data_IF_562254346934
#
_entry.id   IF_562254346934
#
_cell.length_a   1.000
_cell.length_b   1.000
_cell.length_c   1.000
_cell.angle_alpha   90.00
_cell.angle_beta   90.00
_cell.angle_gamma   90.00
#
_symmetry.space_group_name_H-M   'P 1'
#
loop_
_entity.id
_entity.type
_entity.pdbx_description
1 polymer ?
#
# COMPACT_ATOMS: atom_id res chain seq x y z
N UNK A 1 -19.72 -37.12 -26.61
CA UNK A 1 -19.47 -35.64 -26.23
C UNK A 1 -19.39 -35.26 -25.29
N UNK A 2 -18.01 -35.07 -24.67
CA UNK A 2 -17.58 -34.60 -23.39
C UNK A 2 -17.78 -33.13 -23.81
N UNK A 3 -18.07 -32.62 -22.46
CA UNK A 3 -18.09 -31.07 -22.25
C UNK A 3 -17.15 -30.91 -21.97
N UNK A 4 -16.51 -29.89 -22.37
CA UNK A 4 -15.16 -28.75 -22.02
C UNK A 4 -15.32 -28.46 -20.49
N UNK A 5 -14.25 -29.02 -19.66
CA UNK A 5 -13.87 -28.74 -18.24
C UNK A 5 -14.00 -26.87 -18.17
N UNK A 6 -14.72 -26.62 -17.21
CA UNK A 6 -14.73 -25.15 -17.06
C UNK A 6 -13.20 -24.90 -17.06
N UNK A 7 -12.67 -23.81 -17.44
CA UNK A 7 -11.24 -22.85 -17.47
C UNK A 7 -10.81 -23.34 -15.53
N UNK A 8 -9.90 -23.92 -15.58
CA UNK A 8 -9.09 -24.03 -14.44
C UNK A 8 -8.84 -22.46 -14.27
N UNK A 9 -9.30 -22.00 -13.02
CA UNK A 9 -9.20 -20.24 -12.53
C UNK A 9 -8.01 -21.20 -11.87
N UNK A 10 -6.67 -20.46 -12.65
CA UNK A 10 -5.89 -20.38 -11.21
C UNK A 10 -6.13 -19.79 -9.76
N UNK A 11 -4.70 -20.34 -9.29
CA UNK A 11 -4.98 -20.52 -7.84
C UNK A 11 -4.90 -19.15 -7.59
N UNK A 12 -6.48 -18.80 -7.11
CA UNK A 12 -7.03 -17.66 -6.58
C UNK A 12 -5.83 -16.55 -5.54
N UNK A 13 -5.16 -16.17 -6.25
CA UNK A 13 -3.66 -15.36 -6.13
C UNK A 13 -4.47 -14.57 -4.29
N UNK A 14 -4.31 -14.80 -3.48
CA UNK A 14 -4.93 -13.78 -2.52
C UNK A 14 -4.00 -12.87 -2.22
N UNK A 15 -4.90 -11.76 -2.68
CA UNK A 15 -4.51 -10.00 -2.36
C UNK A 15 -3.98 -10.02 -1.08
N UNK A 16 -4.50 -10.16 -0.10
CA UNK A 16 -3.99 -10.42 1.36
C UNK A 16 -2.03 -10.48 1.61
N UNK A 17 -2.08 -12.03 1.06
CA UNK A 17 -0.83 -12.76 0.89
C UNK A 17 0.18 -12.07 -0.08
N UNK A 18 -0.55 -11.29 -0.73
CA UNK A 18 0.49 -10.44 -2.21
C UNK A 18 1.32 -9.41 -1.66
N UNK A 19 -0.22 -8.56 -0.61
CA UNK A 19 -0.10 -7.42 0.06
C UNK A 19 0.91 -7.85 1.40
N UNK A 20 1.09 -8.88 1.65
CA UNK A 20 2.38 -9.07 2.93
C UNK A 20 3.40 -9.22 2.17
N UNK A 21 3.61 -9.97 1.25
CA UNK A 21 4.88 -10.36 0.46
C UNK A 21 5.40 -8.60 -0.07
N UNK A 22 5.16 -7.68 -0.56
CA UNK A 22 4.95 -6.45 -0.93
C UNK A 22 5.27 -5.49 0.41
N UNK A 23 4.80 -5.88 1.64
CA UNK A 23 5.93 -5.56 3.01
C UNK A 23 6.94 -6.24 3.18
N UNK A 24 6.90 -7.46 2.83
CA UNK A 24 8.46 -7.54 2.70
C UNK A 24 9.24 -7.08 1.92
N UNK A 25 9.05 -6.76 0.63
CA UNK A 25 9.62 -5.86 0.14
C UNK A 25 9.81 -4.70 0.60
N UNK A 26 9.05 -3.90 1.01
CA UNK A 26 9.48 -2.58 1.51
C UNK A 26 9.90 -2.69 2.78
N UNK A 27 9.96 -3.66 3.66
CA UNK A 27 10.84 -3.85 4.77
C UNK A 27 12.44 -4.10 4.53
N UNK A 28 12.70 -4.89 3.57
CA UNK A 28 13.92 -5.11 2.81
C UNK A 28 14.76 -3.53 2.32
N UNK A 29 13.80 -2.97 2.05
CA UNK A 29 13.89 -1.29 1.45
C UNK A 29 14.12 -0.42 2.82
N UNK A 30 13.89 -0.79 3.78
CA UNK A 30 14.08 0.28 4.82
C UNK A 30 15.01 -0.16 5.64
N UNK A 31 15.44 -1.51 5.82
CA UNK A 31 16.66 -1.90 6.10
C UNK A 31 17.94 -0.70 5.48
N UNK A 32 17.66 -0.45 3.94
CA UNK A 32 18.66 0.17 3.44
C UNK A 32 18.77 1.50 3.73
N UNK A 33 17.29 2.14 4.57
CA UNK A 33 17.36 3.42 4.87
C UNK A 33 17.32 4.12 6.46
N UNK A 34 17.00 2.68 6.76
CA UNK A 34 16.92 2.96 8.42
C UNK A 34 18.03 2.47 9.14
N UNK A 35 18.30 2.82 10.53
CA UNK A 35 19.64 2.73 11.19
C UNK A 35 19.39 1.11 11.76
N UNK A 36 19.41 0.18 11.19
CA UNK A 36 18.89 -1.20 11.99
C UNK A 36 19.92 -2.14 11.54
N UNK A 37 19.97 -2.53 12.70
CA UNK A 37 20.81 -4.19 13.45
C UNK A 37 20.53 -5.08 12.60
N UNK A 38 21.10 -6.61 12.69
CA UNK A 38 20.73 -7.71 12.28
C UNK A 38 18.88 -8.18 13.17
N UNK A 39 19.49 -7.95 14.79
CA UNK A 39 18.85 -8.15 15.28
C UNK A 39 17.25 -7.68 15.24
N UNK A 40 17.12 -5.95 14.45
CA UNK A 40 15.64 -5.15 14.33
C UNK A 40 15.48 -6.38 13.46
N UNK A 41 15.80 -6.62 12.34
CA UNK A 41 15.05 -7.73 11.21
C UNK A 41 13.39 -8.05 11.53
N UNK A 42 12.84 -8.54 12.23
CA UNK A 42 11.64 -9.07 12.30
C UNK A 42 10.97 -7.76 12.71
N UNK A 43 11.31 -6.69 13.40
CA UNK A 43 10.82 -5.58 13.53
C UNK A 43 10.61 -4.77 12.18
N UNK A 44 11.33 -4.59 11.47
CA UNK A 44 11.28 -4.20 10.38
C UNK A 44 10.53 -4.76 9.38
N UNK A 45 10.76 -5.90 9.28
CA UNK A 45 9.68 -6.94 8.55
C UNK A 45 7.93 -6.67 8.88
N UNK A 46 7.82 -6.61 10.50
CA UNK A 46 6.53 -6.21 11.08
C UNK A 46 6.00 -4.60 10.45
N UNK A 47 6.94 -3.60 10.58
CA UNK A 47 7.07 -2.06 10.14
C UNK A 47 6.25 -2.08 8.33
N UNK A 48 6.88 -2.75 7.84
CA UNK A 48 6.97 -2.84 6.25
C UNK A 48 5.50 -3.45 6.12
N UNK A 49 5.52 -4.87 6.82
CA UNK A 49 3.84 -5.56 6.47
C UNK A 49 2.87 -4.58 6.79
N UNK A 50 3.19 -4.05 7.90
CA UNK A 50 1.95 -2.88 8.67
C UNK A 50 2.09 -2.09 7.64
N UNK A 51 2.30 -0.90 7.29
CA UNK A 51 2.77 -0.11 6.24
C UNK A 51 1.67 -0.39 5.14
N UNK A 52 2.22 -1.20 4.43
CA UNK A 52 1.76 -1.95 3.45
C UNK A 52 0.15 -2.44 3.46
N UNK A 53 -0.54 -3.34 4.59
CA UNK A 53 -1.72 -3.78 4.33
C UNK A 53 -2.11 -1.69 5.11
N UNK A 54 -1.92 -1.09 5.97
CA UNK A 54 -2.58 0.08 6.59
C UNK A 54 -2.96 1.09 5.22
N UNK A 55 -1.93 1.45 4.78
CA UNK A 55 -1.86 2.33 4.26
C UNK A 55 -2.58 2.29 2.36
N UNK A 56 -2.93 0.61 2.17
CA UNK A 56 -3.40 0.33 1.04
C UNK A 56 -4.39 -0.28 1.12
N UNK A 57 -4.89 -0.57 2.34
CA UNK A 57 -6.74 -1.01 2.40
C UNK A 57 -6.96 0.76 3.24
N UNK A 58 -6.68 1.18 3.53
CA UNK A 58 -6.99 3.09 4.20
C UNK A 58 -7.47 3.63 2.57
N UNK A 59 -6.38 3.14 1.24
CA UNK A 59 -6.66 4.26 0.47
C UNK A 59 -8.03 3.97 -0.29
N UNK A 60 -8.14 2.38 -0.87
CA UNK A 60 -9.27 2.15 -0.88
C UNK A 60 -11.00 2.74 -0.67
N UNK A 61 -11.34 2.75 0.79
CA UNK A 61 -12.23 3.61 0.88
C UNK A 61 -11.94 4.81 0.71
N UNK A 62 -10.78 5.44 0.94
CA UNK A 62 -10.87 6.96 1.01
C UNK A 62 -10.82 7.55 -1.01
N UNK A 63 -10.47 6.77 -1.64
CA UNK A 63 -10.60 7.01 -3.41
C UNK A 63 -12.09 7.40 -3.36
N UNK A 64 -12.83 5.78 -3.16
CA UNK A 64 -14.22 5.81 -3.27
C UNK A 64 -15.19 7.28 -2.31
N UNK A 65 -14.72 7.23 -1.44
CA UNK A 65 -15.04 8.39 -0.79
C UNK A 65 -14.95 9.75 -1.16
N UNK A 66 -13.82 10.09 -1.60
CA UNK A 66 -13.40 11.40 -2.40
C UNK A 66 -14.18 11.58 -3.77
N UNK A 67 -14.08 10.12 -4.32
CA UNK A 67 -14.10 10.64 -5.92
C UNK A 67 -15.88 10.71 -5.94
N UNK A 68 -16.50 9.81 -5.23
CA UNK A 68 -18.05 10.34 -4.88
C UNK A 68 -18.16 12.09 -4.91
N UNK A 69 -17.34 12.35 -3.59
CA UNK A 69 -17.79 13.60 -3.21
C UNK A 69 -17.26 15.04 -4.05
N UNK A 70 -16.43 14.32 -5.13
CA UNK A 70 -15.73 15.22 -6.01
C UNK A 70 -16.95 15.03 -7.57
N UNK A 71 -17.94 14.36 -7.08
CA UNK A 71 -18.89 14.27 -8.74
C UNK A 71 -18.53 13.16 -9.50
N UNK A 72 -17.12 12.51 -9.67
CA UNK A 72 -16.50 11.17 -10.41
C UNK A 72 -16.33 9.70 -9.17
N UNK A 73 -17.78 9.24 -9.06
CA UNK A 73 -17.56 8.17 -8.71
C UNK A 73 -16.46 7.01 -9.15
N UNK A 74 -15.44 6.64 -8.32
CA UNK A 74 -14.94 5.39 -8.46
C UNK A 74 -15.01 4.42 -7.51
N UNK A 75 -15.30 3.11 -7.52
CA UNK A 75 -14.81 2.21 -7.09
C UNK A 75 -13.55 1.23 -7.58
N UNK A 76 -12.83 0.99 -6.34
CA UNK A 76 -11.65 0.21 -6.62
C UNK A 76 -11.37 -0.89 -5.81
N UNK A 77 -10.79 -1.79 -6.63
CA UNK A 77 -10.64 -3.05 -5.71
C UNK A 77 -9.47 -3.50 -6.08
N UNK A 78 -8.66 -4.44 -4.75
CA UNK A 78 -7.53 -5.19 -4.75
C UNK A 78 -7.13 -6.65 -5.49
N UNK A 79 -6.49 -6.21 -6.31
CA UNK A 79 -6.21 -7.86 -6.92
C UNK A 79 -4.82 -7.56 -7.41
N UNK A 80 -4.37 -9.21 -7.46
CA UNK A 80 -3.00 -9.05 -7.97
C UNK A 80 -3.01 -9.36 -10.25
N UNK A 81 -1.58 -8.66 -10.27
CA UNK A 81 -1.52 -9.03 -11.81
C UNK A 81 -0.41 -10.22 -11.64
N UNK A 82 -0.49 -10.50 -13.41
CA UNK A 82 -0.02 -11.82 -13.93
C UNK A 82 1.59 -12.34 -12.75
N UNK A 83 1.88 -11.31 -12.53
CA UNK A 83 3.25 -11.40 -11.61
C UNK A 83 3.17 -11.99 -9.86
N UNK A 84 1.64 -12.41 -9.78
CA UNK A 84 1.07 -12.02 -8.10
C UNK A 84 1.92 -10.69 -7.12
N UNK A 85 1.76 -9.13 -8.07
CA UNK A 85 1.58 -8.42 -7.11
C UNK A 85 0.57 -7.91 -7.14
N UNK A 86 0.07 -6.93 -5.89
CA UNK A 86 -1.02 -6.40 -5.74
C UNK A 86 -1.26 -5.11 -6.69
N UNK A 87 -2.52 -4.83 -7.07
CA UNK A 87 -2.74 -3.97 -7.93
C UNK A 87 -4.12 -3.84 -7.47
N UNK A 88 -4.02 -2.37 -7.35
CA UNK A 88 -5.46 -1.52 -7.74
C UNK A 88 -6.18 -1.18 -8.79
N UNK A 89 -7.34 -2.08 -8.98
CA UNK A 89 -7.84 -1.63 -9.97
C UNK A 89 -9.16 -0.67 -9.92
N UNK A 90 -9.36 0.20 -11.05
CA UNK A 90 -10.82 1.01 -10.25
C UNK A 90 -11.13 0.97 -11.36
N UNK A 91 -12.80 1.19 -11.39
CA UNK A 91 -13.78 1.17 -12.49
C UNK A 91 -14.81 2.43 -12.24
N UNK A 92 -15.12 2.72 -13.19
CA UNK A 92 -16.80 3.85 -13.01
C UNK A 92 -18.20 3.18 -12.62
N UNK A 93 -19.00 3.65 -11.84
CA UNK A 93 -20.24 2.32 -11.82
C UNK A 93 -21.20 2.01 -12.88
N UNK A 94 -21.03 2.49 -13.59
CA UNK A 94 -21.34 2.10 -15.39
C UNK A 94 -19.99 0.53 -16.04
N UNK A 95 -19.26 0.60 -14.65
CA UNK A 95 -18.10 -0.68 -15.08
C UNK A 95 -17.11 -0.62 -16.17
N UNK A 96 -16.86 0.72 -16.32
CA UNK A 96 -15.75 1.60 -17.41
C UNK A 96 -14.37 1.33 -16.88
N UNK A 97 -13.53 0.56 -17.02
CA UNK A 97 -12.29 0.13 -16.42
C UNK A 97 -11.57 2.01 -16.31
N UNK A 98 -11.09 2.15 -15.18
CA UNK A 98 -10.39 3.64 -15.06
C UNK A 98 -8.69 2.86 -14.87
N UNK A 99 -7.75 4.21 -14.22
CA UNK A 99 -6.56 3.46 -14.03
C UNK A 99 -6.32 2.80 -13.20
N UNK A 100 -4.93 2.18 -13.43
CA UNK A 100 -4.63 0.82 -12.51
C UNK A 100 -3.76 1.33 -11.90
N UNK A 101 -3.37 0.80 -10.55
CA UNK A 101 -2.19 1.47 -9.67
C UNK A 101 -1.06 0.27 -8.57
N UNK A 102 -0.19 0.22 -9.01
CA UNK A 102 0.34 -0.75 -8.11
C UNK A 102 0.49 -0.36 -6.81
N UNK A 103 0.68 -1.77 -5.68
CA UNK A 103 0.77 -1.37 -4.42
C UNK A 103 2.16 -0.71 -4.00
N UNK A 104 3.24 -1.14 -5.18
CA UNK A 104 4.58 -0.80 -5.16
C UNK A 104 4.49 0.74 -5.48
N UNK A 105 4.15 1.09 -6.20
CA UNK A 105 4.09 2.72 -6.60
C UNK A 105 2.94 3.52 -5.80
N UNK A 106 2.00 2.68 -4.75
CA UNK A 106 1.58 3.51 -4.15
C UNK A 106 2.13 3.80 -3.24
N UNK A 107 2.79 2.71 -2.36
CA UNK A 107 3.74 2.65 -1.15
C UNK A 107 5.18 3.69 -1.65
N UNK A 108 5.85 4.32 -2.73
CA UNK A 108 6.48 4.69 -2.94
C UNK A 108 6.38 6.30 -2.48
N UNK A 109 5.06 6.35 -3.34
CA UNK A 109 4.11 7.86 -3.71
C UNK A 109 3.92 8.30 -2.03
N UNK A 110 3.33 7.62 -1.22
CA UNK A 110 3.25 7.67 -0.11
C UNK A 110 4.23 7.98 1.03
N UNK A 111 5.17 7.00 1.05
CA UNK A 111 6.79 7.01 1.75
C UNK A 111 7.47 7.91 1.23
N UNK A 112 7.96 8.06 0.22
CA UNK A 112 9.41 8.51 -0.26
C UNK A 112 8.69 9.64 -1.11
N UNK A 113 10.26 10.79 -0.92
CA UNK A 113 10.40 12.22 -1.68
C UNK A 113 11.89 12.03 -2.54
N UNK A 114 11.41 11.95 -3.98
CA UNK A 114 12.72 11.98 -4.60
C UNK A 114 13.53 10.21 -4.92
N UNK A 115 13.18 9.75 -4.31
CA UNK A 115 13.54 8.75 -4.35
C UNK A 115 14.46 8.10 -2.70
N UNK A 116 13.96 9.11 -1.66
CA UNK A 116 14.45 9.19 -0.45
C UNK A 116 13.36 8.83 0.37
N UNK A 117 13.05 8.48 1.41
CA UNK A 117 12.36 8.05 2.76
C UNK A 117 11.69 9.72 3.07
N UNK A 118 10.66 9.90 3.09
CA UNK A 118 10.19 11.02 3.48
C UNK A 118 10.87 11.20 4.89
N UNK A 119 11.73 12.56 5.23
CA UNK A 119 12.29 12.65 6.73
C UNK A 119 11.29 12.20 7.78
N UNK A 120 10.44 12.88 8.05
CA UNK A 120 9.61 13.01 9.20
C UNK A 120 8.72 11.16 8.92
N UNK A 121 8.88 10.41 8.25
CA UNK A 121 8.37 9.17 8.13
C UNK A 121 9.58 8.35 8.32
N UNK A 122 10.93 8.37 7.94
CA UNK A 122 12.26 7.85 8.91
C UNK A 122 12.26 8.43 10.26
N UNK A 123 11.83 9.14 10.36
CA UNK A 123 12.15 9.65 12.08
C UNK A 123 10.60 9.01 12.77
N UNK A 124 9.73 8.65 12.87
CA UNK A 124 8.81 7.23 13.02
C UNK A 124 9.27 6.17 13.32
N UNK A 125 9.73 5.91 11.79
CA UNK A 125 10.09 4.23 11.60
C UNK A 125 11.07 3.89 12.68
N UNK A 126 11.93 4.86 11.94
CA UNK A 126 13.16 4.89 13.43
C UNK A 126 12.85 4.65 14.88
N UNK A 127 12.37 5.37 15.35
CA UNK A 127 11.52 4.94 17.28
C UNK A 127 11.08 4.45 16.46
N UNK A 128 10.16 3.73 16.04
CA UNK A 128 9.70 2.09 16.42
C UNK A 128 10.41 1.13 15.90
N UNK A 129 11.52 1.72 15.53
CA UNK A 129 12.88 0.40 15.44
C UNK A 129 13.18 -0.07 17.44
N UNK A 130 13.77 1.30 17.54
CA UNK A 130 14.33 0.95 18.91
C UNK A 130 13.54 0.91 20.00
N UNK A 131 12.37 1.14 20.26
CA UNK A 131 11.36 0.82 21.02
C UNK A 131 10.59 -0.38 21.76
N UNK A 132 9.74 -0.26 22.93
CA UNK A 132 8.50 -1.32 23.27
C UNK A 132 8.02 -1.22 22.19
N UNK A 133 7.10 -3.09 21.75
CA UNK A 133 6.25 -3.12 21.24
C UNK A 133 5.27 -1.54 20.92
N UNK A 134 4.80 -1.39 22.32
CA UNK A 134 3.79 -0.81 21.63
C UNK A 134 4.85 1.14 21.40
N UNK A 135 5.95 1.40 21.79
CA UNK A 135 6.43 2.36 20.71
C UNK A 135 6.20 2.25 19.29
N UNK A 136 6.56 0.88 18.92
CA UNK A 136 6.34 0.77 17.34
C UNK A 136 5.45 0.70 16.85
N UNK A 137 3.74 0.68 17.57
CA UNK A 137 2.42 0.28 17.10
C UNK A 137 2.58 1.91 17.23
N UNK A 138 2.96 3.07 17.96
CA UNK A 138 2.86 4.55 17.94
C UNK A 138 3.38 4.84 17.00
N UNK A 139 4.32 4.24 16.73
CA UNK A 139 5.49 4.85 15.70
C UNK A 139 4.69 5.07 14.13
N UNK A 140 3.92 3.58 14.46
CA UNK A 140 3.46 3.09 13.30
C UNK A 140 1.99 4.54 13.24
N UNK A 141 1.26 4.24 14.07
CA UNK A 141 0.05 5.26 13.44
C UNK A 141 0.61 6.80 13.30
N UNK A 142 1.46 6.88 14.34
CA UNK A 142 2.12 8.59 14.12
C UNK A 142 3.07 8.97 12.28
N UNK A 143 3.31 7.76 12.25
CA UNK A 143 3.95 7.55 10.33
C UNK A 143 2.30 7.76 9.75
N UNK A 144 1.05 7.17 9.96
CA UNK A 144 -0.14 6.94 8.63
C UNK A 144 -0.40 8.08 8.88
N UNK A 145 -0.10 8.92 10.20
CA UNK A 145 -1.13 10.13 10.23
C UNK A 145 -0.43 11.46 9.96
N UNK A 146 1.02 11.03 9.34
CA UNK A 146 1.66 12.22 9.40
C UNK A 146 1.05 13.03 8.21
N UNK A 147 1.24 14.73 8.30
CA UNK A 147 0.81 15.39 7.44
C UNK A 147 1.90 14.92 6.09
N UNK A 148 2.58 14.38 6.11
CA UNK A 148 3.57 13.96 4.35
C UNK A 148 2.95 12.97 3.83
N UNK A 149 2.30 11.52 4.61
CA UNK A 149 1.62 11.09 4.12
C UNK A 149 -0.05 11.30 3.56
N UNK A 150 -0.15 11.96 4.54
CA UNK A 150 -1.49 12.46 4.29
C UNK A 150 -1.84 13.24 2.85
N UNK A 151 -0.78 14.05 2.92
CA UNK A 151 -0.60 14.85 1.71
C UNK A 151 -0.87 14.14 0.18
N UNK A 152 0.77 13.46 0.90
CA UNK A 152 0.73 11.88 -0.26
C UNK A 152 -0.95 11.39 -0.89
N UNK A 153 -1.42 10.37 0.42
CA UNK A 153 -2.38 10.11 -0.42
C UNK A 153 -3.44 11.02 -1.14
N UNK A 154 -3.69 12.59 -0.59
CA UNK A 154 -4.64 13.21 -1.16
C UNK A 154 -4.17 13.28 -3.02
N UNK A 155 -2.67 13.99 -3.23
CA UNK A 155 -2.48 14.00 -4.39
C UNK A 155 -2.40 12.46 -5.23
N UNK A 156 -2.27 11.25 -4.66
CA UNK A 156 -2.64 9.91 -5.36
C UNK A 156 -3.91 9.96 -5.63
N UNK A 157 -4.93 10.26 -4.80
CA UNK A 157 -6.45 10.28 -5.21
C UNK A 157 -6.54 11.52 -6.46
N UNK A 158 -6.63 12.88 -5.89
CA UNK A 158 -6.55 13.54 -7.19
C UNK A 158 -5.61 13.11 -8.40
N UNK A 159 -4.21 12.61 -8.14
CA UNK A 159 -3.83 12.01 -9.73
C UNK A 159 -4.77 10.68 -10.73
N UNK A 160 -5.55 10.11 -10.01
CA UNK A 160 -6.41 9.18 -10.09
C UNK A 160 -8.03 9.75 -10.51
N UNK A 161 -8.44 10.99 -9.91
CA UNK A 161 -9.25 11.63 -10.52
C UNK A 161 -8.96 12.22 -11.92
N UNK A 162 -7.88 13.05 -11.95
CA UNK A 162 -7.33 13.59 -13.12
C UNK A 162 -7.50 12.91 -14.18
N UNK A 163 -7.41 11.49 -14.45
CA UNK A 163 -7.00 11.17 -15.10
C UNK A 163 -8.67 10.07 -15.69
#
# INVERSE_FOLDING_TARGET
MTLPDPPETGPATDPQAALMAEGDRLARHLTQTLEATLPDQPRLTLLGRSLALNLVNAFVPTLEHISRRAGRPLHATLTVDDRARPLLITATPDGESGPTLSADDLLRDLLFVRGHLHPVVREHLQGGLRGSEHQATRALVSCLNSRPVLDAMTRAVQTLLAR
#
